data_IF_119292411466
#
_entry.id   IF_119292411466
#
_cell.length_a   1.000
_cell.length_b   1.000
_cell.length_c   1.000
_cell.angle_alpha   90.00
_cell.angle_beta   90.00
_cell.angle_gamma   90.00
#
_symmetry.space_group_name_H-M   'P 1'
#
loop_
_entity.id
_entity.type
_entity.pdbx_description
1 polymer ?
#
# COMPACT_ATOMS: atom_id res chain seq x y z
N UNK A 1 2.87 -20.72 17.41
CA UNK A 1 3.41 -19.57 17.48
C UNK A 1 3.87 -18.76 18.05
N UNK A 2 5.37 -18.77 18.07
CA UNK A 2 6.47 -17.93 18.47
C UNK A 2 5.64 -16.22 19.05
N UNK A 3 5.60 -15.77 20.13
CA UNK A 3 5.44 -14.45 20.12
C UNK A 3 6.12 -13.64 19.48
N UNK A 4 5.86 -12.73 18.53
CA UNK A 4 6.55 -11.25 18.03
C UNK A 4 7.28 -10.92 19.24
N UNK A 5 8.68 -10.58 18.64
CA UNK A 5 9.70 -9.79 19.02
C UNK A 5 9.78 -8.41 19.27
N UNK A 6 8.50 -7.46 19.67
CA UNK A 6 8.80 -6.08 19.30
C UNK A 6 10.34 -5.59 20.24
N UNK A 7 11.07 -6.01 20.99
CA UNK A 7 12.06 -4.87 21.38
C UNK A 7 12.83 -5.27 20.07
N UNK A 8 13.05 -6.39 19.30
CA UNK A 8 13.84 -6.83 18.35
C UNK A 8 13.45 -6.25 17.43
N UNK A 9 12.20 -6.12 16.68
CA UNK A 9 11.77 -5.01 15.37
C UNK A 9 11.98 -3.80 16.16
N UNK A 10 12.25 -3.28 17.42
CA UNK A 10 12.48 -1.89 17.14
C UNK A 10 14.02 -1.21 17.08
N UNK A 11 15.03 -2.13 17.41
CA UNK A 11 16.40 -2.61 17.11
C UNK A 11 16.39 -2.35 15.96
N UNK A 12 15.89 -3.50 15.10
CA UNK A 12 15.66 -3.58 13.64
C UNK A 12 15.31 -2.07 12.69
N UNK A 13 14.61 -1.90 13.30
CA UNK A 13 13.95 -0.50 12.59
C UNK A 13 14.73 0.75 12.72
N UNK A 14 15.51 0.90 14.21
CA UNK A 14 16.43 1.86 14.60
C UNK A 14 18.11 1.60 13.68
N UNK A 15 17.92 0.28 13.08
CA UNK A 15 19.01 0.00 12.40
C UNK A 15 19.24 0.40 11.04
N UNK A 16 17.62 0.42 10.59
CA UNK A 16 17.63 0.74 8.80
C UNK A 16 16.94 2.21 8.65
N UNK A 17 16.82 3.11 9.85
CA UNK A 17 16.08 4.76 9.96
C UNK A 17 17.06 5.49 9.41
N UNK A 18 17.05 5.78 8.30
CA UNK A 18 17.97 6.96 8.08
C UNK A 18 17.40 8.30 8.70
N UNK A 19 19.02 9.13 8.32
CA UNK A 19 18.98 10.46 9.20
C UNK A 19 17.50 11.13 9.20
N UNK A 20 16.56 11.53 9.74
CA UNK A 20 15.85 12.43 10.19
C UNK A 20 14.23 11.46 9.70
N UNK A 21 14.58 10.02 9.10
CA UNK A 21 13.70 8.90 9.18
C UNK A 21 12.51 8.80 8.16
N UNK A 22 11.97 7.87 7.56
CA UNK A 22 11.64 7.90 6.39
C UNK A 22 10.57 8.64 6.51
N UNK A 23 10.29 9.42 5.15
CA UNK A 23 9.29 10.33 4.91
C UNK A 23 7.93 9.68 4.27
N UNK A 24 8.05 8.60 3.45
CA UNK A 24 7.11 7.67 3.29
C UNK A 24 7.06 6.26 3.27
N UNK A 25 6.04 5.83 3.61
CA UNK A 25 5.75 4.17 3.92
C UNK A 25 4.86 3.46 3.47
N UNK A 26 4.98 2.09 2.69
CA UNK A 26 4.18 1.60 2.22
C UNK A 26 3.99 0.08 3.36
N UNK A 27 2.64 -0.13 3.57
CA UNK A 27 2.87 -1.11 4.76
C UNK A 27 1.52 -2.22 4.12
N UNK A 28 2.17 -3.82 4.15
CA UNK A 28 0.87 -4.73 4.00
C UNK A 28 1.09 -5.87 5.19
N UNK A 29 0.66 -5.55 5.81
CA UNK A 29 0.20 -6.46 7.48
C UNK A 29 0.05 -7.65 7.20
N UNK A 30 0.60 -9.01 7.53
CA UNK A 30 -0.15 -10.05 7.25
C UNK A 30 -1.35 -10.27 8.44
N UNK A 31 -2.21 -9.70 7.93
CA UNK A 31 -4.17 -9.28 9.19
C UNK A 31 -4.14 -10.87 9.31
N UNK A 32 -4.67 -11.22 10.68
CA UNK A 32 -5.12 -12.35 10.81
C UNK A 32 -6.67 -11.93 10.79
N UNK A 33 -7.07 -13.11 9.91
CA UNK A 33 -8.73 -12.56 9.82
C UNK A 33 -9.56 -14.00 9.24
N UNK A 34 -10.54 -14.39 10.30
CA UNK A 34 -11.30 -15.93 9.85
C UNK A 34 -11.69 -15.73 8.58
N UNK A 35 -12.34 -16.63 8.16
CA UNK A 35 -13.25 -16.50 6.75
C UNK A 35 -14.64 -16.86 7.51
N UNK A 36 -15.25 -16.90 6.49
CA UNK A 36 -16.73 -17.10 7.19
C UNK A 36 -17.11 -18.19 6.67
N UNK A 37 -16.41 -19.10 6.38
CA UNK A 37 -16.99 -20.39 6.06
C UNK A 37 -15.50 -21.25 6.43
N UNK A 38 -15.92 -22.73 6.61
CA UNK A 38 -14.71 -23.82 6.88
C UNK A 38 -14.22 -24.15 5.54
N UNK A 39 -14.47 -23.80 3.99
CA UNK A 39 -14.25 -24.38 2.85
C UNK A 39 -13.40 -22.92 2.44
N UNK A 40 -13.43 -21.72 2.99
CA UNK A 40 -12.35 -20.30 2.54
C UNK A 40 -11.19 -20.84 4.06
N UNK A 41 -11.36 -21.75 4.66
CA UNK A 41 -10.82 -21.68 6.03
C UNK A 41 -9.09 -22.58 5.20
N UNK A 42 -9.27 -23.15 4.27
CA UNK A 42 -8.46 -23.50 3.57
C UNK A 42 -7.43 -22.89 3.02
N UNK A 43 -8.41 -21.79 2.64
CA UNK A 43 -7.34 -20.88 1.21
C UNK A 43 -6.89 -19.74 1.84
N UNK A 44 -6.63 -20.01 3.57
CA UNK A 44 -6.28 -18.28 4.09
C UNK A 44 -4.96 -18.03 3.91
N UNK A 45 -4.57 -16.58 4.76
CA UNK A 45 -2.72 -16.34 4.73
C UNK A 45 -2.21 -17.19 5.77
N UNK A 46 -3.12 -17.37 6.51
CA UNK A 46 -2.40 -18.27 8.14
C UNK A 46 -1.90 -19.64 7.15
N UNK A 47 -2.00 -20.35 6.24
CA UNK A 47 -1.42 -21.22 5.48
C UNK A 47 0.18 -20.95 4.73
N UNK A 48 0.53 -19.45 4.69
CA UNK A 48 1.67 -19.36 3.83
C UNK A 48 2.69 -18.38 4.36
N UNK A 49 2.38 -17.79 5.81
CA UNK A 49 3.10 -16.78 6.10
C UNK A 49 2.36 -17.11 8.03
N UNK A 50 3.24 -16.45 8.73
CA UNK A 50 2.74 -15.84 10.07
C UNK A 50 2.30 -14.47 10.06
N UNK A 51 0.55 -14.99 11.04
CA UNK A 51 -0.27 -13.91 10.91
C UNK A 51 0.21 -12.89 12.08
N UNK A 52 -0.92 -11.48 11.82
CA UNK A 52 -0.69 -10.68 13.53
C UNK A 52 -1.91 -10.34 13.42
N UNK A 53 -2.44 -10.75 15.12
CA UNK A 53 -3.30 -10.17 14.85
C UNK A 53 -3.07 -8.96 15.19
N UNK A 54 -4.76 -7.54 15.27
CA UNK A 54 -5.01 -6.57 15.72
C UNK A 54 -4.25 -6.30 16.81
N UNK A 55 -4.07 -6.76 17.55
CA UNK A 55 -3.73 -6.63 19.16
C UNK A 55 -2.18 -6.39 18.66
N UNK A 56 -1.65 -7.07 17.99
CA UNK A 56 -0.37 -7.27 17.86
C UNK A 56 0.10 -6.61 16.83
N UNK A 57 -0.26 -5.85 15.99
CA UNK A 57 -0.24 -4.92 14.79
C UNK A 57 -0.52 -3.64 15.84
N UNK A 58 -1.19 -3.35 16.20
CA UNK A 58 -1.49 -1.93 17.27
C UNK A 58 0.12 -2.01 18.16
N UNK A 59 0.96 -2.95 18.20
CA UNK A 59 1.85 -2.80 18.95
C UNK A 59 3.44 -2.36 17.88
N UNK A 60 3.46 -2.26 16.96
CA UNK A 60 4.37 -2.03 16.26
C UNK A 60 4.97 -0.89 15.86
N UNK A 61 6.27 -0.74 16.44
CA UNK A 61 6.99 0.72 16.30
C UNK A 61 7.19 1.36 15.61
N UNK A 62 6.16 2.16 14.34
CA UNK A 62 6.33 2.44 13.83
C UNK A 62 6.76 4.01 13.76
N UNK A 63 6.23 4.49 14.90
CA UNK A 63 6.64 5.92 14.72
C UNK A 63 8.56 6.09 15.15
N UNK A 64 8.88 4.78 15.49
CA UNK A 64 10.19 5.18 15.51
C UNK A 64 10.87 4.75 13.90
N UNK A 65 10.38 4.62 13.15
CA UNK A 65 11.05 4.58 12.05
C UNK A 65 10.62 5.74 11.07
N UNK A 66 9.41 6.46 11.41
CA UNK A 66 9.21 8.02 10.83
C UNK A 66 9.79 9.03 11.23
N UNK A 67 9.92 9.66 10.01
CA UNK A 67 10.07 11.10 10.26
C UNK A 67 8.64 11.85 10.87
N UNK A 68 9.18 12.98 11.24
CA UNK A 68 8.04 13.63 11.92
C UNK A 68 6.85 13.86 10.81
N UNK A 69 7.20 14.37 9.60
CA UNK A 69 6.15 14.06 8.92
C UNK A 69 6.46 13.38 7.87
N UNK A 70 5.27 12.49 8.00
CA UNK A 70 5.33 11.21 6.82
C UNK A 70 4.54 10.65 6.45
N UNK A 71 3.80 10.09 4.86
CA UNK A 71 2.65 9.88 4.88
C UNK A 71 2.60 8.14 4.74
N UNK A 72 1.61 7.59 4.93
CA UNK A 72 2.31 6.44 4.99
C UNK A 72 0.91 5.55 4.59
N UNK A 73 1.11 4.57 3.49
CA UNK A 73 -0.36 3.79 3.34
C UNK A 73 -0.35 2.39 3.26
N UNK A 74 -1.35 2.04 4.03
CA UNK A 74 -1.68 0.94 4.82
C UNK A 74 -2.68 -0.05 4.00
N UNK A 75 -2.22 -1.18 3.41
CA UNK A 75 -3.13 -2.18 2.56
C UNK A 75 -3.96 -2.61 3.95
N UNK A 76 -5.23 -2.22 3.63
CA UNK A 76 -6.51 -2.91 4.42
C UNK A 76 -6.91 -4.33 3.88
N UNK A 77 -8.05 -4.60 4.87
CA UNK A 77 -8.66 -5.84 4.48
C UNK A 77 -9.90 -5.38 5.17
N UNK A 78 -11.19 -5.50 4.19
CA UNK A 78 -13.01 -5.41 4.55
C UNK A 78 -12.96 -6.04 5.46
N UNK A 79 -12.48 -7.28 6.29
CA UNK A 79 -13.59 -7.78 6.98
C UNK A 79 -13.11 -7.28 8.53
N UNK A 80 -12.19 -6.54 8.26
CA UNK A 80 -11.46 -5.68 10.00
C UNK A 80 -11.93 -4.26 9.61
N UNK A 81 -13.03 -3.88 8.56
CA UNK A 81 -13.19 -2.18 8.43
C UNK A 81 -13.38 -1.47 9.80
N UNK A 82 -14.31 -2.31 10.35
CA UNK A 82 -14.56 -1.79 11.82
C UNK A 82 -13.54 -1.35 12.50
N UNK A 83 -12.65 -2.18 12.76
CA UNK A 83 -11.21 -1.58 13.11
C UNK A 83 -10.33 -1.11 12.63
N UNK A 84 -10.58 -0.69 11.40
CA UNK A 84 -9.23 0.30 11.12
C UNK A 84 -8.75 0.98 11.89
N UNK A 85 -9.58 1.99 12.13
CA UNK A 85 -9.70 3.50 13.63
C UNK A 85 -8.78 2.89 14.40
N UNK A 86 -9.15 1.89 14.87
CA UNK A 86 -7.93 1.58 16.21
C UNK A 86 -6.24 1.17 15.75
N UNK A 87 -6.10 0.77 14.63
CA UNK A 87 -4.78 0.32 14.19
C UNK A 87 -4.43 1.53 13.60
N UNK A 88 -4.73 2.49 12.97
CA UNK A 88 -4.30 4.48 12.83
C UNK A 88 -4.00 4.64 14.29
N UNK A 89 -5.00 4.71 14.93
CA UNK A 89 -4.71 5.55 16.38
C UNK A 89 -4.09 5.40 17.15
N UNK A 90 -3.53 3.35 17.41
CA UNK A 90 -2.47 2.83 18.08
C UNK A 90 -1.02 3.42 17.25
N UNK A 91 -1.03 3.02 15.97
CA UNK A 91 0.16 3.29 15.13
C UNK A 91 0.99 4.91 15.02
N UNK A 92 -0.21 5.85 15.68
CA UNK A 92 0.39 6.82 15.92
C UNK A 92 0.15 8.02 14.91
N UNK A 93 -0.96 7.35 13.74
CA UNK A 93 -1.47 8.41 12.63
C UNK A 93 -2.61 8.86 12.77
N UNK A 94 -2.61 9.68 11.87
CA UNK A 94 -3.80 10.63 11.35
C UNK A 94 -4.42 10.01 10.19
N UNK A 95 -5.60 9.38 9.92
CA UNK A 95 -6.64 8.67 8.66
C UNK A 95 -6.48 9.68 7.92
N UNK A 96 -6.36 10.16 6.44
CA UNK A 96 -6.17 11.33 5.73
C UNK A 96 -7.48 10.87 4.50
N UNK A 97 -7.55 9.94 4.14
CA UNK A 97 -8.36 9.08 2.89
C UNK A 97 -8.04 7.78 2.55
N UNK A 98 -9.13 7.70 1.26
CA UNK A 98 -8.79 6.72 0.71
C UNK A 98 -7.17 7.04 -0.43
N UNK A 99 -6.54 6.21 -0.42
CA UNK A 99 -5.28 6.43 -1.06
C UNK A 99 -5.36 5.53 -2.67
N UNK A 100 -5.77 4.18 -2.77
CA UNK A 100 -6.61 3.32 -3.62
C UNK A 100 -7.15 2.10 -3.38
N UNK A 101 -7.87 1.90 -4.24
CA UNK A 101 -8.47 0.91 -4.40
C UNK A 101 -8.13 -0.23 -5.35
N UNK A 102 -7.14 -1.32 -5.21
CA UNK A 102 -7.02 -2.32 -6.06
C UNK A 102 -8.43 -3.20 -6.81
N UNK A 103 -8.46 -2.95 -7.86
CA UNK A 103 -9.34 -3.89 -9.26
C UNK A 103 -8.68 -4.78 -9.59
N UNK A 104 -8.97 -5.95 -9.15
CA UNK A 104 -8.59 -7.14 -9.28
C UNK A 104 -9.14 -8.14 -10.72
N UNK A 105 -8.16 -8.28 -11.65
CA UNK A 105 -8.70 -9.02 -12.80
C UNK A 105 -7.63 -10.35 -12.93
N UNK A 106 -8.25 -11.98 -13.65
CA UNK A 106 -7.49 -12.63 -14.37
C UNK A 106 -6.71 -12.28 -14.88
N UNK A 107 -5.39 -12.50 -15.15
CA UNK A 107 -4.69 -12.01 -16.13
C UNK A 107 -4.51 -13.23 -17.52
N UNK A 108 -4.95 -13.99 -17.41
CA UNK A 108 -5.24 -15.05 -18.18
C UNK A 108 -6.83 -14.94 -19.27
N UNK A 109 -8.04 -14.18 -18.03
CA UNK A 109 -9.06 -13.91 -18.91
C UNK A 109 -9.09 -12.92 -19.10
N UNK A 110 -8.80 -11.94 -18.89
CA UNK A 110 -9.11 -10.10 -18.55
C UNK A 110 -10.10 -10.51 -17.90
N UNK A 111 -11.31 -10.88 -17.28
CA UNK A 111 -12.36 -10.97 -16.47
C UNK A 111 -12.08 -10.24 -15.06
N UNK A 112 -13.11 -9.99 -14.44
CA UNK A 112 -12.60 -9.51 -13.20
C UNK A 112 -12.01 -10.94 -12.19
N UNK A 113 -11.44 -10.73 -11.24
CA UNK A 113 -11.02 -11.70 -10.41
C UNK A 113 -11.86 -11.29 -8.82
N UNK A 114 -12.31 -12.21 -8.39
CA UNK A 114 -13.37 -12.15 -7.51
C UNK A 114 -13.36 -13.49 -6.12
N UNK A 115 -13.66 -13.01 -5.17
CA UNK A 115 -13.85 -14.16 -3.73
C UNK A 115 -15.44 -14.20 -3.53
N UNK A 116 -15.63 -14.80 -2.19
CA UNK A 116 -16.88 -14.94 -2.41
C UNK A 116 -17.02 -13.45 -1.12
N UNK A 117 -18.56 -13.14 -1.01
CA UNK A 117 -18.72 -12.65 -0.05
C UNK A 117 -20.06 -12.81 0.39
N UNK A 118 -20.67 -12.15 1.21
CA UNK A 118 -22.05 -12.28 1.87
C UNK A 118 -23.01 -11.05 1.07
N UNK A 119 -23.75 -11.72 0.10
CA UNK A 119 -24.50 -10.68 -1.17
C UNK A 119 -23.84 -10.37 -2.16
N UNK A 120 -22.87 -9.93 -2.13
CA UNK A 120 -21.61 -9.49 -3.42
C UNK A 120 -20.35 -10.17 -3.24
N UNK A 121 -20.10 -9.93 -4.41
CA UNK A 121 -18.38 -10.34 -5.02
C UNK A 121 -17.48 -9.85 -4.37
N UNK A 122 -16.17 -9.88 -3.72
CA UNK A 122 -15.34 -9.51 -3.03
C UNK A 122 -14.13 -9.54 -4.11
N UNK A 123 -14.20 -8.11 -4.96
CA UNK A 123 -12.97 -7.95 -6.01
C UNK A 123 -12.14 -6.70 -5.10
N UNK A 124 -12.42 -5.82 -4.77
CA UNK A 124 -11.50 -4.78 -4.43
C UNK A 124 -10.68 -5.18 -2.75
N UNK A 125 -9.17 -4.32 -3.03
CA UNK A 125 -8.56 -4.44 -1.98
C UNK A 125 -8.39 -2.66 -1.63
N UNK A 126 -8.82 -2.38 0.12
CA UNK A 126 -8.33 -0.50 -0.25
C UNK A 126 -6.71 -0.64 0.04
N UNK A 127 -6.53 0.02 0.16
CA UNK A 127 -5.15 0.84 0.38
C UNK A 127 -5.06 2.65 0.74
N UNK A 128 -5.50 2.70 2.07
CA UNK A 128 -5.41 4.14 2.50
C UNK A 128 -4.50 4.76 3.05
N UNK A 129 -4.52 6.42 2.79
CA UNK A 129 -3.53 7.02 3.50
C UNK A 129 -3.96 7.94 4.54
N UNK A 130 -2.30 7.86 5.39
CA UNK A 130 -2.72 8.11 6.73
C UNK A 130 -1.28 9.22 6.95
N UNK A 131 -1.31 9.78 7.63
CA UNK A 131 0.08 10.94 7.82
C UNK A 131 0.44 10.36 9.28
N UNK A 132 1.49 11.24 9.52
CA UNK A 132 2.08 11.70 10.72
C UNK A 132 2.49 13.20 10.39
N UNK A 133 2.28 13.55 11.43
CA UNK A 133 2.47 15.50 11.64
C UNK A 133 1.89 15.76 10.25
N UNK A 134 2.67 16.68 9.43
CA UNK A 134 2.37 17.24 8.05
C UNK A 134 2.86 17.07 6.61
N UNK A 135 3.01 15.85 6.34
CA UNK A 135 3.52 15.81 5.07
C UNK A 135 3.51 16.91 4.02
N UNK A 136 4.69 17.38 3.01
CA UNK A 136 4.10 17.79 2.16
C UNK A 136 4.16 17.20 0.88
N UNK A 137 3.13 17.49 0.29
CA UNK A 137 3.15 16.82 -1.33
C UNK A 137 4.33 17.24 -1.93
N UNK A 138 4.96 16.39 -2.48
CA UNK A 138 6.04 17.15 -4.01
C UNK A 138 5.32 17.78 -4.62
N UNK A 139 6.33 19.16 -4.90
CA UNK A 139 6.70 19.96 -5.70
C UNK A 139 6.64 19.84 -6.97
N UNK A 140 5.68 19.49 -7.86
CA UNK A 140 4.73 21.06 -8.17
C UNK A 140 3.60 20.89 -7.58
N UNK A 141 2.87 20.07 -7.22
CA UNK A 141 1.80 19.56 -6.71
C UNK A 141 0.68 20.93 -6.20
N UNK A 142 1.61 21.41 -4.85
CA UNK A 142 1.71 22.09 -3.76
C UNK A 142 1.51 23.53 -4.43
N UNK A 143 2.59 24.18 -5.08
CA UNK A 143 2.28 25.29 -5.64
C UNK A 143 1.48 26.06 -6.49
N UNK A 144 0.83 25.00 -7.44
CA UNK A 144 -0.01 25.51 -7.93
C UNK A 144 -1.88 25.43 -7.46
N UNK A 145 -1.14 24.87 -6.04
CA UNK A 145 -3.46 25.07 -4.98
C UNK A 145 -3.22 26.49 -4.21
N UNK A 146 -1.90 27.16 -4.07
CA UNK A 146 -1.84 27.90 -3.04
C UNK A 146 -0.99 29.28 -3.85
N UNK A 147 -1.28 29.25 -5.09
CA UNK A 147 -0.61 30.41 -5.86
C UNK A 147 0.15 31.00 -6.07
N UNK A 148 1.56 30.31 -5.56
CA UNK A 148 2.81 30.29 -6.16
C UNK A 148 3.21 29.83 -6.69
N UNK A 149 3.15 30.29 -8.49
CA UNK A 149 3.28 28.99 -9.72
C UNK A 149 4.35 28.98 -10.13
N UNK A 150 5.08 27.66 -9.87
CA UNK A 150 5.91 27.08 -10.81
C UNK A 150 4.79 25.80 -11.42
N UNK A 151 4.05 26.32 -12.80
CA UNK A 151 3.34 25.18 -13.16
C UNK A 151 4.07 24.21 -13.97
N UNK A 152 3.41 23.36 -13.85
CA UNK A 152 4.17 21.93 -14.82
C UNK A 152 3.64 22.43 -16.02
N UNK A 153 4.74 22.00 -16.91
CA UNK A 153 4.66 22.13 -18.32
C UNK A 153 3.78 21.13 -18.75
N UNK A 154 2.36 22.00 -19.01
CA UNK A 154 1.20 21.25 -19.66
C UNK A 154 0.14 21.37 -18.85
N UNK A 155 0.18 22.07 -17.30
CA UNK A 155 -0.99 21.95 -16.70
C UNK A 155 -1.55 23.61 -16.51
N UNK A 156 -2.41 23.98 -17.33
CA UNK A 156 -3.20 25.39 -17.50
C UNK A 156 -4.35 25.61 -16.62
N UNK A 157 -4.84 24.61 -16.11
CA UNK A 157 -5.97 25.17 -15.11
C UNK A 157 -6.07 23.97 -13.81
N UNK A 158 -6.95 24.29 -12.97
CA UNK A 158 -7.07 23.35 -11.73
C UNK A 158 -7.65 22.30 -12.17
N UNK A 159 -8.30 22.24 -13.64
CA UNK A 159 -8.90 21.21 -14.05
C UNK A 159 -7.89 20.35 -14.71
N UNK A 160 -6.85 20.85 -15.40
CA UNK A 160 -5.61 19.89 -15.27
C UNK A 160 -5.35 19.83 -14.48
N UNK A 161 -5.28 20.32 -13.51
CA UNK A 161 -4.28 19.91 -12.19
C UNK A 161 -4.89 18.48 -11.75
N UNK A 162 -5.84 18.67 -11.37
CA UNK A 162 -7.07 17.63 -11.03
C UNK A 162 -6.81 16.13 -11.92
N UNK A 163 -6.80 16.57 -13.18
CA UNK A 163 -7.01 15.13 -13.89
C UNK A 163 -5.14 14.71 -13.85
N UNK A 164 -4.26 15.09 -13.77
CA UNK A 164 -3.29 14.98 -13.89
C UNK A 164 -2.60 14.16 -12.13
N UNK A 165 -3.77 14.44 -11.04
CA UNK A 165 -3.51 13.56 -9.95
C UNK A 165 -3.62 12.24 -10.10
N UNK A 166 -3.35 11.20 -9.57
CA UNK A 166 -3.31 9.43 -9.52
C UNK A 166 -4.96 9.54 -9.21
N UNK A 167 -5.79 8.60 -10.11
CA UNK A 167 -6.87 7.98 -9.50
C UNK A 167 -6.86 7.37 -8.15
N UNK A 168 -7.67 7.01 -7.49
CA UNK A 168 -8.43 6.25 -6.54
C UNK A 168 -8.54 5.06 -6.51
N UNK A 169 -8.20 4.19 -7.72
CA UNK A 169 -7.98 3.09 -8.21
C UNK A 169 -6.98 2.29 -9.27
N UNK A 170 -6.44 1.28 -8.74
CA UNK A 170 -5.30 0.64 -9.69
C UNK A 170 -6.27 -0.37 -10.08
N UNK A 171 -6.14 -0.70 -11.76
CA UNK A 171 -7.10 -1.84 -12.13
C UNK A 171 -5.67 -2.83 -12.81
N UNK A 172 -5.48 -3.82 -11.86
CA UNK A 172 -3.82 -4.28 -12.04
C UNK A 172 -4.36 -5.88 -11.92
N UNK A 173 -3.89 -6.92 -12.33
CA UNK A 173 -3.80 -8.51 -12.78
C UNK A 173 -3.37 -8.57 -10.98
N UNK A 174 -4.37 -9.98 -10.92
CA UNK A 174 -4.25 -10.85 -9.43
C UNK A 174 -2.78 -11.80 -9.59
N UNK A 175 -1.89 -11.43 -8.66
CA UNK A 175 -0.44 -12.03 -8.46
C UNK A 175 -0.62 -12.92 -7.89
N UNK A 176 0.11 -13.48 -7.65
CA UNK A 176 0.60 -14.94 -6.66
C UNK A 176 0.87 -14.55 -5.19
N UNK A 177 0.07 -14.81 -4.41
CA UNK A 177 0.76 -14.66 -3.08
C UNK A 177 0.50 -13.53 -2.37
N UNK A 178 -1.13 -13.24 -2.90
CA UNK A 178 -1.63 -11.71 -3.02
C UNK A 178 -0.15 -10.39 -3.38
N UNK A 179 0.20 -10.82 -4.00
CA UNK A 179 1.15 -9.56 -4.39
C UNK A 179 0.67 -8.55 -5.13
N UNK A 180 0.71 -7.16 -4.11
CA UNK A 180 0.31 -6.02 -4.66
C UNK A 180 0.52 -5.01 -6.23
N UNK A 181 0.27 -4.73 -6.86
CA UNK A 181 0.50 -3.58 -8.14
C UNK A 181 1.75 -2.69 -7.67
N UNK A 182 2.36 -2.96 -8.95
CA UNK A 182 3.48 -2.02 -8.79
C UNK A 182 3.59 -0.76 -8.75
N UNK A 183 2.54 -0.54 -9.32
CA UNK A 183 2.09 1.12 -10.13
C UNK A 183 1.93 1.93 -8.55
N UNK A 184 1.66 1.09 -7.37
CA UNK A 184 1.40 1.88 -6.02
C UNK A 184 2.72 2.38 -5.45
N UNK A 185 4.42 1.98 -5.72
CA UNK A 185 5.13 2.51 -5.94
C UNK A 185 5.65 4.19 -6.58
N UNK A 186 4.93 4.28 -8.03
CA UNK A 186 5.33 5.38 -8.72
C UNK A 186 4.39 6.01 -8.48
N UNK A 187 3.22 5.91 -7.90
CA UNK A 187 2.16 6.60 -7.30
C UNK A 187 2.47 7.32 -6.18
N UNK A 188 3.23 6.83 -5.71
CA UNK A 188 3.87 7.15 -4.24
C UNK A 188 4.72 8.00 -4.37
N UNK A 189 5.82 7.34 -5.15
CA UNK A 189 7.07 8.37 -5.69
C UNK A 189 6.79 9.79 -6.27
N UNK A 190 5.22 9.78 -7.44
CA UNK A 190 4.87 10.82 -7.84
C UNK A 190 4.48 11.84 -6.68
N UNK A 191 3.85 11.22 -5.45
CA UNK A 191 3.16 12.16 -4.44
C UNK A 191 4.16 12.63 -3.33
N UNK A 192 4.59 12.47 -2.97
CA UNK A 192 6.15 12.17 -1.90
C UNK A 192 7.22 11.79 -2.06
N UNK A 193 8.56 12.77 -1.60
CA UNK A 193 9.64 12.71 -1.98
C UNK A 193 10.01 11.54 -0.25
N UNK A 194 10.99 10.54 -1.14
CA UNK A 194 11.74 9.70 0.22
C UNK A 194 12.70 10.60 1.31
N UNK A 195 12.81 9.93 2.13
CA UNK A 195 13.11 8.41 1.44
C UNK A 195 12.18 7.29 1.94
N UNK A 196 12.03 6.25 1.23
CA UNK A 196 10.95 5.12 1.32
C UNK A 196 11.19 4.16 2.16
N UNK A 197 10.12 3.60 2.54
CA UNK A 197 10.30 2.17 2.98
C UNK A 197 9.20 1.38 2.79
N UNK A 198 9.32 0.23 2.62
CA UNK A 198 8.22 -1.29 2.36
C UNK A 198 8.29 -2.02 3.39
N UNK A 199 7.55 -2.22 4.36
CA UNK A 199 7.12 -2.96 5.57
C UNK A 199 6.18 -4.05 5.23
N UNK A 200 6.74 -5.30 5.86
CA UNK A 200 6.20 -6.81 5.54
C UNK A 200 6.65 -7.00 4.22
N UNK A 201 7.85 -6.13 3.09
CA UNK A 201 7.54 -6.67 1.95
C UNK A 201 8.47 -8.36 1.76
N UNK A 202 8.03 -8.55 0.63
CA UNK A 202 8.40 -10.01 -0.06
C UNK A 202 9.80 -9.77 -1.26
N UNK A 203 9.42 -8.41 -1.59
CA UNK A 203 10.62 -8.11 -3.08
C UNK A 203 11.69 -6.78 -2.62
N UNK A 204 12.64 -6.80 -3.30
CA UNK A 204 13.25 -5.51 -3.15
C UNK A 204 12.98 -4.44 -3.94
N UNK A 205 12.98 -3.36 -4.06
CA UNK A 205 13.17 -2.10 -4.91
C UNK A 205 13.96 -1.40 -5.01
N UNK A 206 14.46 -0.71 -6.16
CA UNK A 206 15.26 0.51 -6.08
C UNK A 206 14.86 1.46 -5.22
N UNK A 207 15.46 1.79 -4.86
CA UNK A 207 15.52 3.48 -3.64
C UNK A 207 14.31 3.42 -2.56
N UNK A 208 14.14 2.37 -2.57
CA UNK A 208 13.10 1.78 -1.69
C UNK A 208 13.88 0.91 -0.30
N UNK A 209 14.09 1.03 1.06
CA UNK A 209 14.24 0.19 2.35
C UNK A 209 12.99 -0.88 2.48
N UNK A 210 13.35 -2.32 1.94
CA UNK A 210 12.53 -3.39 2.21
C UNK A 210 12.70 -3.82 3.90
N UNK A 211 11.70 -4.19 4.60
CA UNK A 211 11.77 -5.08 5.95
C UNK A 211 10.45 -5.72 6.20
N UNK A 212 11.26 -7.41 6.73
CA UNK A 212 10.10 -8.06 6.47
C UNK A 212 10.95 -9.40 6.34
N UNK A 213 10.18 -10.49 6.66
CA UNK A 213 10.92 -11.83 6.80
C UNK A 213 11.12 -12.51 5.73
N UNK A 214 10.25 -11.81 4.43
CA UNK A 214 10.34 -12.56 3.43
C UNK A 214 10.47 -11.68 2.25
N UNK A 215 11.53 -10.55 2.42
CA UNK A 215 12.57 -10.15 1.58
C UNK A 215 12.92 -10.68 0.49
N UNK A 216 13.38 -10.27 -0.54
CA UNK A 216 13.65 -11.42 -1.51
C UNK A 216 13.37 -12.52 -1.95
N UNK A 217 12.01 -12.90 -1.56
CA UNK A 217 11.07 -14.26 -1.61
C UNK A 217 10.59 -14.04 -3.41
N UNK A 218 10.41 -13.12 -3.88
CA UNK A 218 9.86 -12.69 -4.83
C UNK A 218 10.46 -12.06 -6.02
N UNK A 219 11.96 -11.82 -5.65
CA UNK A 219 13.11 -11.23 -6.62
C UNK A 219 13.21 -12.54 -7.58
N UNK A 220 13.25 -14.13 -7.20
CA UNK A 220 13.96 -15.43 -7.98
C UNK A 220 12.83 -15.97 -8.74
N UNK A 221 11.86 -14.91 -9.50
CA UNK A 221 11.15 -15.70 -10.14
C UNK A 221 10.01 -15.36 -10.63
N UNK A 222 10.16 -14.01 -10.90
CA UNK A 222 8.83 -13.58 -11.80
C UNK A 222 9.59 -13.26 -12.98
N UNK A 223 8.88 -14.00 -14.48
CA UNK A 223 8.95 -13.40 -15.83
C UNK A 223 8.51 -12.39 -16.31
N UNK A 224 9.42 -11.43 -16.37
CA UNK A 224 8.98 -10.04 -16.90
C UNK A 224 8.01 -9.89 -17.42
N UNK A 225 7.10 -8.69 -16.85
CA UNK A 225 5.87 -8.13 -17.13
C UNK A 225 6.12 -7.88 -18.46
N UNK A 226 5.21 -8.56 -19.79
CA UNK A 226 5.04 -7.97 -20.85
C UNK A 226 4.50 -6.32 -21.26
N UNK A 227 5.11 -5.45 -21.97
CA UNK A 227 5.12 -3.76 -21.35
C UNK A 227 3.36 -3.95 -21.61
N UNK A 228 3.24 -2.81 -20.49
CA UNK A 228 1.88 -2.42 -20.58
C UNK A 228 1.63 -1.19 -22.04
N UNK A 229 1.35 -1.92 -23.15
CA UNK A 229 0.70 -1.43 -24.06
C UNK A 229 -0.59 -0.45 -23.75
N UNK A 230 -0.76 0.86 -23.45
CA UNK A 230 -1.53 1.74 -23.28
C UNK A 230 -2.42 1.65 -24.32
N UNK A 231 -2.90 1.09 -25.20
CA UNK A 231 -4.06 1.19 -26.13
C UNK A 231 -4.66 0.20 -26.21
N UNK A 232 -6.08 0.78 -26.42
CA UNK A 232 -7.80 -0.03 -26.92
C UNK A 232 -8.68 -0.09 -25.75
N UNK A 233 -8.94 1.49 -25.32
CA UNK A 233 -10.29 1.71 -24.85
C UNK A 233 -10.91 2.07 -26.31
N UNK A 234 -11.24 0.88 -27.26
CA UNK A 234 -12.48 1.61 -28.25
C UNK A 234 -13.58 0.71 -27.83
N UNK A 235 -14.25 2.38 -27.73
CA UNK A 235 -15.84 2.37 -27.60
C UNK A 235 -16.71 1.20 -28.35
N UNK A 236 -17.56 0.39 -27.76
CA UNK A 236 -18.29 -0.50 -28.41
C UNK A 236 -19.74 0.31 -27.71
N UNK A 237 -20.46 1.09 -29.07
CA UNK A 237 -22.13 0.96 -28.51
C UNK A 237 -22.65 0.02 -28.32
#
# INVERSE_FOLDING_TARGET
VSAIDFAKMTKEFASIRPAGGFKAALIDFPWDFEHFSEKGQGKGPQRHYNTMTIEEICQVPLTALLADDAAVFLWMTWPLAMRWREVVDALGLTFAGLAWEWIKFNPKSGKYAFGGGYGTRKNLEPCILCTRGGPQLRQPIMSDMLGEAVIPSGVRSVRDFIEAMPLDAIRAPRRIHSQKPDEQYDRIETLFDGPYVELFSRSSRKNWTAWGDQVGLLDAGLPAQPPQDAAHLKEEA
#
